data_IF_485086676105
#
_entry.id   IF_485086676105
#
_cell.length_a   1.000
_cell.length_b   1.000
_cell.length_c   1.000
_cell.angle_alpha   90.00
_cell.angle_beta   90.00
_cell.angle_gamma   90.00
#
_symmetry.space_group_name_H-M   'P 1'
#
loop_
_entity.id
_entity.type
_entity.pdbx_description
1 polymer ?
#
# COMPACT_ATOMS: atom_id res chain seq x y z
N UNK A 1 12.21 -9.47 8.37
CA UNK A 1 12.29 -10.87 8.36
C UNK A 1 11.36 -10.78 10.20
N UNK A 2 11.55 -10.28 10.99
CA UNK A 2 10.89 -10.49 12.35
C UNK A 2 9.25 -10.43 12.39
N UNK A 3 8.60 -10.08 11.50
CA UNK A 3 7.00 -9.65 11.52
C UNK A 3 6.28 -10.76 10.96
N UNK A 4 6.56 -11.38 9.83
CA UNK A 4 6.61 -12.61 9.45
C UNK A 4 6.87 -14.44 10.70
N UNK A 5 8.18 -14.20 11.17
CA UNK A 5 8.17 -14.99 12.79
C UNK A 5 7.31 -14.78 13.24
N UNK A 6 6.81 -13.32 13.63
CA UNK A 6 5.68 -13.10 14.99
C UNK A 6 4.83 -13.59 14.30
N UNK A 7 4.10 -13.54 13.52
CA UNK A 7 2.57 -13.74 12.95
C UNK A 7 2.24 -15.27 12.80
N UNK A 8 3.99 -16.45 12.76
CA UNK A 8 3.72 -17.54 12.38
C UNK A 8 3.67 -18.19 13.54
N UNK A 9 4.98 -17.42 14.79
CA UNK A 9 4.63 -17.60 16.14
C UNK A 9 3.43 -17.54 16.96
N UNK A 10 2.36 -16.33 16.46
CA UNK A 10 1.29 -16.54 16.90
C UNK A 10 -0.10 -17.41 16.60
N UNK A 11 0.15 -17.69 15.35
CA UNK A 11 -0.58 -18.70 14.92
C UNK A 11 -0.34 -20.50 15.65
N UNK A 12 0.98 -20.23 15.81
CA UNK A 12 1.15 -21.62 16.49
C UNK A 12 0.51 -21.34 17.95
N UNK A 13 0.86 -20.26 18.62
CA UNK A 13 -0.03 -20.03 20.17
C UNK A 13 -1.15 -20.31 20.08
N UNK A 14 -2.05 -19.99 18.96
CA UNK A 14 -3.32 -20.20 18.74
C UNK A 14 -3.25 -21.54 18.57
N UNK A 15 -2.82 -22.17 17.56
CA UNK A 15 -3.21 -23.60 17.37
C UNK A 15 -2.87 -24.13 18.60
N UNK A 16 -1.98 -24.22 19.77
CA UNK A 16 -1.32 -25.07 20.96
C UNK A 16 -2.61 -25.20 21.88
N UNK A 17 -3.40 -24.26 22.12
CA UNK A 17 -4.14 -23.53 22.91
C UNK A 17 -6.09 -24.47 22.16
N UNK A 18 -6.22 -24.77 20.83
CA UNK A 18 -7.33 -25.12 19.95
C UNK A 18 -7.11 -26.93 19.27
N UNK A 19 -6.19 -27.22 20.38
CA UNK A 19 -5.92 -28.76 20.01
C UNK A 19 -6.54 -29.46 20.89
N UNK A 20 -7.57 -30.25 20.24
CA UNK A 20 -8.09 -31.00 20.93
C UNK A 20 -7.47 -32.05 22.22
N UNK A 21 -8.25 -32.51 23.62
CA UNK A 21 -7.58 -32.34 24.63
C UNK A 21 -6.54 -34.24 24.65
N UNK A 22 -7.36 -34.59 23.39
CA UNK A 22 -6.30 -35.79 23.00
C UNK A 22 -5.13 -35.95 22.74
N UNK A 23 -4.70 -34.95 21.89
CA UNK A 23 -3.65 -34.52 21.52
C UNK A 23 -2.63 -34.65 22.78
N UNK A 24 -1.13 -34.82 22.50
CA UNK A 24 0.14 -35.40 23.59
C UNK A 24 0.35 -33.34 23.86
N UNK A 25 0.18 -33.18 22.83
CA UNK A 25 0.71 -31.11 23.08
C UNK A 25 -0.54 -30.76 24.01
N UNK A 26 -1.54 -30.82 23.78
CA UNK A 26 -2.73 -30.17 24.41
C UNK A 26 -2.06 -30.95 26.42
N UNK A 27 -2.28 -31.99 26.30
CA UNK A 27 -1.96 -32.52 28.13
C UNK A 27 -0.81 -32.07 28.13
N UNK A 28 0.42 -31.48 27.44
CA UNK A 28 1.97 -31.04 28.02
C UNK A 28 1.44 -29.96 28.17
N UNK A 29 0.74 -28.76 27.65
CA UNK A 29 0.80 -27.40 27.89
C UNK A 29 0.70 -26.64 29.18
N UNK A 30 -0.02 -27.68 30.29
CA UNK A 30 -0.10 -27.55 31.46
C UNK A 30 1.11 -27.43 32.50
N UNK A 31 2.11 -28.15 31.75
CA UNK A 31 3.52 -28.93 32.34
C UNK A 31 4.04 -28.12 31.95
N UNK A 32 4.17 -27.46 30.83
CA UNK A 32 5.30 -26.66 29.80
C UNK A 32 4.95 -25.26 30.42
N UNK A 33 3.72 -24.99 30.76
CA UNK A 33 3.49 -23.13 31.36
C UNK A 33 4.27 -23.34 32.94
N UNK A 34 3.41 -24.33 33.74
CA UNK A 34 4.29 -24.29 34.97
C UNK A 34 5.80 -24.54 34.91
N UNK A 35 6.10 -24.63 34.03
CA UNK A 35 8.08 -25.26 33.92
C UNK A 35 9.01 -24.16 34.50
N UNK A 36 9.80 -24.23 35.53
CA UNK A 36 10.76 -23.36 35.63
C UNK A 36 11.59 -22.60 34.56
N UNK A 37 12.01 -21.39 34.69
CA UNK A 37 12.67 -20.68 33.65
C UNK A 37 13.59 -20.59 32.97
N UNK A 38 14.07 -22.02 33.53
CA UNK A 38 15.63 -22.35 33.37
C UNK A 38 15.67 -23.92 33.26
N UNK A 39 14.20 -24.21 32.72
CA UNK A 39 13.82 -25.22 31.72
C UNK A 39 14.15 -25.64 30.29
N UNK A 40 14.51 -26.63 29.74
CA UNK A 40 14.39 -26.66 28.26
C UNK A 40 13.32 -26.09 27.11
N UNK A 41 12.33 -25.86 27.71
CA UNK A 41 10.84 -25.39 27.64
C UNK A 41 10.75 -24.06 27.61
N UNK A 42 10.86 -23.51 26.55
CA UNK A 42 11.01 -21.87 26.09
C UNK A 42 9.42 -21.25 26.07
N UNK A 43 8.19 -22.02 26.48
CA UNK A 43 7.00 -21.51 26.10
C UNK A 43 7.02 -20.19 26.63
N UNK A 44 6.53 -20.17 28.29
CA UNK A 44 6.64 -18.98 28.23
C UNK A 44 7.25 -17.60 27.98
N UNK A 45 8.42 -18.15 27.95
CA UNK A 45 9.61 -17.40 26.98
C UNK A 45 9.28 -16.39 25.24
N UNK A 46 8.48 -17.56 24.16
CA UNK A 46 7.88 -17.56 23.34
C UNK A 46 6.46 -16.67 23.39
N UNK A 47 6.00 -17.04 24.73
CA UNK A 47 4.48 -15.95 24.73
C UNK A 47 5.11 -14.90 25.05
N UNK A 48 5.88 -14.61 25.80
CA UNK A 48 6.46 -13.07 26.38
C UNK A 48 7.48 -12.55 24.88
N UNK A 49 7.91 -12.55 24.67
CA UNK A 49 8.71 -12.33 22.86
C UNK A 49 7.61 -11.92 22.45
N UNK A 50 6.77 -12.62 22.23
CA UNK A 50 5.78 -12.17 20.80
C UNK A 50 4.94 -11.19 21.22
N UNK A 51 5.18 -10.11 20.07
CA UNK A 51 4.54 -8.85 20.82
C UNK A 51 3.40 -8.63 20.00
N UNK A 52 2.39 -9.53 19.06
CA UNK A 52 1.35 -9.68 18.91
C UNK A 52 0.32 -10.27 19.97
N UNK A 53 0.73 -11.16 20.71
CA UNK A 53 0.36 -11.73 22.11
C UNK A 53 0.41 -11.09 23.50
N UNK A 54 1.58 -10.50 23.58
CA UNK A 54 2.04 -9.79 24.83
C UNK A 54 1.35 -8.63 24.67
N UNK A 55 1.53 -7.53 24.00
CA UNK A 55 0.75 -6.67 24.04
C UNK A 55 -0.89 -6.19 23.49
N UNK A 56 -1.54 -5.66 24.60
CA UNK A 56 -3.11 -6.40 24.75
C UNK A 56 -3.76 -5.09 23.48
N UNK A 57 -2.46 -4.48 23.06
CA UNK A 57 -3.48 -3.80 21.62
C UNK A 57 -3.77 -4.38 20.99
N UNK A 58 -2.82 -6.00 20.38
CA UNK A 58 -3.32 -6.10 19.03
C UNK A 58 -4.42 -7.64 19.66
N UNK A 59 -4.64 -7.75 21.27
CA UNK A 59 -5.72 -8.74 21.70
C UNK A 59 -6.56 -8.18 22.64
N UNK A 60 -7.34 -7.51 21.64
CA UNK A 60 -8.82 -7.14 22.21
C UNK A 60 -8.57 -6.34 23.28
N UNK A 61 -7.61 -5.68 24.32
CA UNK A 61 -7.51 -5.41 25.34
C UNK A 61 -6.86 -6.45 27.00
N UNK A 62 -7.03 -7.25 26.54
CA UNK A 62 -7.32 -8.51 27.14
C UNK A 62 -5.68 -8.65 27.97
N UNK A 63 -5.91 -9.29 29.15
CA UNK A 63 -4.83 -9.01 29.74
C UNK A 63 -4.65 -10.87 30.25
N UNK A 64 -6.15 -11.70 30.42
CA UNK A 64 -6.15 -13.63 30.67
C UNK A 64 -5.64 -14.07 29.63
N UNK A 65 -5.10 -15.26 29.60
CA UNK A 65 -5.02 -16.00 28.22
C UNK A 65 -6.15 -16.77 27.62
N UNK A 66 -7.30 -16.77 28.03
CA UNK A 66 -8.41 -16.98 27.80
C UNK A 66 -9.46 -16.36 26.94
N UNK A 67 -9.51 -14.95 27.65
CA UNK A 67 -10.24 -13.92 26.72
C UNK A 67 -9.21 -13.88 25.70
N UNK A 68 -7.52 -13.80 25.51
CA UNK A 68 -7.10 -13.20 24.49
C UNK A 68 -6.82 -14.92 23.32
N UNK A 69 -7.18 -15.79 23.79
CA UNK A 69 -7.75 -16.98 22.87
C UNK A 69 -9.40 -16.86 21.92
N UNK A 70 -10.34 -16.08 23.51
CA UNK A 70 -11.17 -16.47 22.51
C UNK A 70 -11.67 -14.94 21.65
N UNK A 71 -10.72 -13.62 22.05
CA UNK A 71 -10.64 -12.84 21.32
C UNK A 71 -9.92 -13.14 19.84
N UNK A 72 -9.35 -14.42 19.25
CA UNK A 72 -8.46 -14.57 18.25
C UNK A 72 -8.71 -15.95 18.01
N UNK A 73 -10.14 -16.65 18.39
CA UNK A 73 -10.36 -17.76 17.87
C UNK A 73 -10.87 -17.56 16.24
N UNK A 74 -11.27 -16.79 15.46
CA UNK A 74 -11.14 -15.94 14.08
C UNK A 74 -10.59 -15.48 13.53
N UNK A 75 -10.25 -16.81 12.23
CA UNK A 75 -9.20 -16.43 11.32
C UNK A 75 -9.41 -14.26 10.95
N UNK A 76 -10.59 -13.99 11.24
CA UNK A 76 -10.97 -12.82 10.72
C UNK A 76 -10.06 -11.34 11.53
N UNK A 77 -10.35 -11.82 12.87
CA UNK A 77 -9.65 -11.44 14.39
C UNK A 77 -7.88 -11.62 14.28
N UNK A 78 -7.62 -12.60 13.57
CA UNK A 78 -6.23 -13.07 13.78
C UNK A 78 -5.89 -11.75 12.64
N UNK A 79 -6.25 -11.62 11.56
CA UNK A 79 -6.01 -10.84 10.25
C UNK A 79 -6.02 -9.66 10.69
N UNK A 80 -6.96 -9.22 11.64
CA UNK A 80 -6.89 -8.10 12.07
C UNK A 80 -5.97 -7.26 12.97
N UNK A 81 -5.41 -8.31 13.91
CA UNK A 81 -4.46 -8.12 14.66
C UNK A 81 -3.63 -7.85 14.18
N UNK A 82 -2.73 -8.69 13.13
CA UNK A 82 -1.58 -8.98 12.65
C UNK A 82 -1.80 -7.57 11.18
N UNK A 83 -2.76 -7.36 11.22
CA UNK A 83 -3.08 -5.91 9.87
C UNK A 83 -2.73 -4.56 10.87
N UNK A 84 -3.12 -4.60 12.38
CA UNK A 84 -2.95 -3.57 13.68
C UNK A 84 -1.31 -3.22 13.37
N UNK A 85 -0.77 -4.57 13.84
CA UNK A 85 0.67 -4.87 14.33
C UNK A 85 1.73 -4.14 13.45
N UNK A 86 1.32 -4.75 12.57
CA UNK A 86 1.85 -4.42 11.14
C UNK A 86 1.62 -2.83 10.16
N UNK A 87 0.73 -1.90 10.76
CA UNK A 87 0.23 -0.77 10.55
C UNK A 87 1.31 -0.13 11.26
N UNK A 88 1.08 -0.84 12.71
CA UNK A 88 1.84 0.52 14.31
C UNK A 88 3.51 0.65 13.74
N UNK A 89 3.64 -0.70 13.25
CA UNK A 89 5.20 -0.79 12.66
C UNK A 89 5.76 -0.05 11.57
N UNK A 90 4.77 -0.01 10.25
CA UNK A 90 5.22 0.93 9.56
C UNK A 90 5.37 2.23 9.63
N UNK A 91 4.45 3.00 10.33
CA UNK A 91 3.98 4.58 10.76
C UNK A 91 5.24 4.65 11.74
N UNK A 92 5.96 3.50 13.02
CA UNK A 92 7.09 3.72 13.37
C UNK A 92 8.60 3.59 12.15
N UNK A 93 8.00 3.26 11.30
CA UNK A 93 8.93 3.34 10.73
C UNK A 93 9.27 4.40 10.02
N UNK A 94 8.40 4.94 9.23
CA UNK A 94 7.75 6.29 8.89
C UNK A 94 7.99 6.99 9.39
N UNK A 95 8.00 7.59 10.61
CA UNK A 95 8.15 8.81 11.77
C UNK A 95 9.40 8.63 12.08
N UNK A 96 10.33 7.88 11.76
CA UNK A 96 11.98 8.21 12.18
C UNK A 96 12.52 9.58 11.05
N UNK A 97 13.51 10.36 11.74
CA UNK A 97 14.26 11.41 10.98
C UNK A 97 14.70 10.53 9.43
N UNK A 98 15.05 9.83 9.79
CA UNK A 98 15.58 9.17 8.17
C UNK A 98 15.07 7.58 7.83
N UNK A 99 13.64 7.83 7.25
CA UNK A 99 13.07 6.81 7.08
C UNK A 99 13.53 5.84 5.50
N UNK A 100 13.56 4.65 5.77
CA UNK A 100 14.05 4.02 4.82
C UNK A 100 13.53 4.49 3.40
N UNK A 101 13.79 5.18 2.31
CA UNK A 101 14.06 5.91 1.19
C UNK A 101 12.85 5.12 0.47
N UNK A 102 12.68 3.92 -0.35
CA UNK A 102 12.01 3.03 -0.74
C UNK A 102 10.39 2.70 0.01
N UNK A 103 10.44 2.78 1.19
CA UNK A 103 9.32 2.68 2.27
C UNK A 103 8.62 4.10 2.17
N UNK A 104 9.27 4.89 1.88
CA UNK A 104 9.16 6.25 2.03
C UNK A 104 8.52 6.93 0.80
N UNK A 105 8.90 5.88 -0.49
CA UNK A 105 8.16 6.00 -1.90
C UNK A 105 6.94 5.32 -1.94
N UNK A 106 6.22 3.98 -1.00
CA UNK A 106 5.33 3.34 -0.87
C UNK A 106 4.07 4.52 -0.06
N UNK A 107 2.71 3.89 -0.12
CA UNK A 107 1.50 4.65 0.61
C UNK A 107 2.12 4.54 2.24
N UNK A 108 1.79 5.29 2.97
CA UNK A 108 1.60 4.91 4.10
C UNK A 108 0.36 4.00 4.97
N UNK A 109 0.12 3.07 4.13
CA UNK A 109 -0.89 2.11 4.80
C UNK A 109 -0.71 0.82 4.05
N UNK A 110 -1.47 0.24 4.47
CA UNK A 110 -0.82 -1.66 4.09
C UNK A 110 -2.04 -2.17 3.25
N UNK A 111 -1.90 -2.46 2.09
CA UNK A 111 -3.09 -2.99 0.72
C UNK A 111 -2.35 -2.77 -0.16
N UNK A 112 -3.59 -3.39 -1.38
CA UNK A 112 -3.43 -3.35 -2.92
C UNK A 112 -3.44 -2.08 -3.08
N UNK A 113 -2.16 -1.24 -4.14
CA UNK A 113 -2.29 -0.27 -4.43
C UNK A 113 -3.67 0.21 -5.34
N UNK A 114 -4.32 1.17 -5.51
CA UNK A 114 -5.03 1.81 -5.94
C UNK A 114 -4.67 1.95 -7.62
N UNK A 115 -3.25 1.59 -7.81
CA UNK A 115 -2.88 2.11 -9.27
C UNK A 115 -3.54 0.45 -10.38
N UNK A 116 -3.53 -0.84 -9.18
CA UNK A 116 -4.37 -1.92 -9.75
C UNK A 116 -5.72 -1.43 -10.78
N UNK A 117 -6.61 -1.18 -9.78
CA UNK A 117 -7.79 -1.06 -10.05
C UNK A 117 -8.11 0.66 -10.47
N UNK A 118 -7.51 1.34 -11.19
CA UNK A 118 -7.56 2.28 -11.85
C UNK A 118 -7.55 2.37 -12.89
N UNK A 119 -9.01 2.63 -13.64
CA UNK A 119 -9.16 2.56 -15.41
C UNK A 119 -7.99 3.47 -15.76
N UNK A 120 -7.07 2.80 -16.86
CA UNK A 120 -6.04 3.53 -17.60
C UNK A 120 -5.21 2.79 -18.57
N UNK A 121 -4.51 3.17 -20.01
CA UNK A 121 -4.23 2.46 -20.69
C UNK A 121 -2.99 1.68 -20.15
N UNK A 122 -3.04 0.34 -21.13
CA UNK A 122 -1.83 -0.61 -20.38
C UNK A 122 -0.37 0.07 -20.39
N UNK A 123 -0.36 1.05 -21.37
CA UNK A 123 1.23 1.57 -21.55
C UNK A 123 1.45 2.57 -20.22
N UNK A 124 0.51 3.26 -19.66
CA UNK A 124 0.57 3.71 -18.51
C UNK A 124 0.98 3.15 -17.51
N UNK A 125 -0.17 2.05 -17.38
CA UNK A 125 0.03 0.95 -15.87
C UNK A 125 1.47 0.72 -15.84
N UNK A 126 1.71 0.20 -17.28
CA UNK A 126 3.40 -0.31 -17.41
C UNK A 126 4.49 0.50 -16.86
N UNK A 127 4.56 1.70 -17.29
CA UNK A 127 4.63 3.11 -17.02
C UNK A 127 4.90 3.10 -15.30
N UNK A 128 3.86 3.11 -14.52
CA UNK A 128 3.65 3.65 -13.06
C UNK A 128 4.38 2.07 -12.61
N UNK A 129 4.12 0.89 -13.01
CA UNK A 129 4.40 -0.09 -12.20
C UNK A 129 6.09 -0.48 -12.14
N UNK A 130 6.61 0.07 -13.38
CA UNK A 130 8.29 0.45 -13.88
C UNK A 130 8.71 1.29 -12.86
N UNK A 131 8.02 2.88 -12.65
CA UNK A 131 8.65 3.52 -11.73
C UNK A 131 8.35 3.54 -10.32
N UNK A 132 7.40 2.60 -9.94
CA UNK A 132 7.12 1.80 -8.69
C UNK A 132 8.31 0.80 -8.07
N UNK A 133 8.32 0.39 -9.18
CA UNK A 133 9.41 -0.92 -8.51
C UNK A 133 10.71 -0.76 -8.94
N UNK A 134 10.96 0.74 -9.05
CA UNK A 134 12.50 1.03 -9.37
C UNK A 134 13.53 0.93 -10.88
N UNK A 135 12.10 0.16 -11.53
CA UNK A 135 13.04 -0.69 -12.88
C UNK A 135 12.94 0.99 -14.26
N UNK A 136 12.61 1.93 -13.81
CA UNK A 136 12.09 3.01 -14.49
C UNK A 136 13.02 4.48 -13.79
N UNK A 137 14.31 4.76 -14.27
CA UNK A 137 14.95 4.22 -15.29
C UNK A 137 15.76 3.47 -15.17
N UNK A 138 15.86 2.49 -16.18
CA UNK A 138 16.57 0.82 -15.91
C UNK A 138 17.70 0.42 -16.32
N UNK A 139 18.68 1.05 -16.66
CA UNK A 139 19.99 1.86 -16.83
C UNK A 139 20.78 3.13 -17.18
N UNK A 140 21.72 3.14 -16.46
CA UNK A 140 22.32 4.45 -16.74
C UNK A 140 22.33 4.99 -18.47
N UNK A 141 21.89 5.87 -18.63
CA UNK A 141 21.42 6.65 -19.56
C UNK A 141 21.92 7.95 -19.65
N UNK A 142 22.36 8.58 -20.63
CA UNK A 142 22.80 9.93 -20.70
C UNK A 142 21.65 10.80 -20.73
N UNK A 143 21.40 11.39 -20.24
CA UNK A 143 20.64 12.65 -19.83
C UNK A 143 20.53 13.81 -21.20
N UNK A 144 19.97 13.99 -22.15
CA UNK A 144 20.28 15.33 -23.07
C UNK A 144 20.65 16.50 -22.56
N UNK A 145 20.62 16.88 -20.99
CA UNK A 145 20.53 17.79 -20.59
C UNK A 145 22.05 17.77 -19.91
N UNK A 146 22.52 17.07 -20.41
CA UNK A 146 24.64 16.70 -20.20
C UNK A 146 24.83 15.83 -19.27
N UNK A 147 23.85 15.09 -17.79
CA UNK A 147 24.28 14.24 -17.35
C UNK A 147 24.80 12.80 -17.47
N UNK A 148 25.89 12.40 -17.20
CA UNK A 148 26.02 10.58 -17.47
C UNK A 148 25.55 9.69 -17.35
N UNK A 149 24.46 9.75 -15.73
CA UNK A 149 23.30 8.87 -15.33
C UNK A 149 22.01 9.71 -15.21
N UNK A 150 21.23 9.25 -15.52
CA UNK A 150 19.94 9.79 -15.82
C UNK A 150 19.27 8.77 -14.91
N UNK A 151 19.47 9.70 -13.02
CA UNK A 151 18.78 9.20 -11.86
C UNK A 151 17.76 9.19 -11.80
N UNK A 152 16.77 8.61 -11.44
CA UNK A 152 15.11 9.00 -10.99
C UNK A 152 15.34 10.12 -9.95
N UNK A 153 16.51 10.90 -9.47
CA UNK A 153 16.02 12.32 -8.70
C UNK A 153 16.72 13.13 -9.90
N UNK A 154 17.46 12.87 -10.76
CA UNK A 154 17.80 13.75 -12.07
C UNK A 154 16.57 13.84 -12.58
N UNK A 155 16.25 13.41 -13.15
CA UNK A 155 15.28 13.24 -14.43
C UNK A 155 13.86 13.66 -13.65
N UNK A 156 13.59 13.79 -12.50
CA UNK A 156 12.56 14.63 -11.42
C UNK A 156 12.78 16.04 -11.45
N UNK A 157 14.00 16.71 -11.56
CA UNK A 157 14.02 18.06 -11.58
C UNK A 157 14.63 18.51 -12.92
N UNK A 158 15.08 17.16 -14.31
CA UNK A 158 15.51 17.96 -15.45
C UNK A 158 14.22 18.02 -15.87
N UNK A 159 13.04 17.64 -15.19
CA UNK A 159 11.92 17.39 -16.18
C UNK A 159 10.73 17.89 -15.69
N UNK A 160 11.21 18.99 -14.41
CA UNK A 160 10.63 20.08 -13.63
C UNK A 160 9.63 19.63 -12.87
N UNK A 161 9.49 18.28 -12.83
CA UNK A 161 8.04 17.23 -12.23
C UNK A 161 7.39 18.11 -10.96
N UNK A 162 8.37 19.06 -10.27
CA UNK A 162 7.74 19.68 -9.05
C UNK A 162 6.63 20.32 -9.44
N UNK A 163 6.99 21.23 -10.22
CA UNK A 163 6.56 22.96 -10.95
C UNK A 163 5.38 21.84 -11.75
N UNK A 164 5.28 21.16 -12.61
CA UNK A 164 4.17 20.76 -12.96
C UNK A 164 3.44 19.85 -12.43
N UNK A 165 3.53 19.60 -11.71
CA UNK A 165 2.75 19.15 -10.58
C UNK A 165 1.90 20.36 -9.66
N UNK A 166 2.25 21.43 -9.72
CA UNK A 166 2.07 22.72 -8.29
C UNK A 166 2.39 22.16 -7.06
N UNK A 167 3.99 21.53 -6.83
CA UNK A 167 4.07 21.25 -5.79
C UNK A 167 5.68 21.79 -5.19
N UNK A 168 5.81 21.71 -3.99
CA UNK A 168 7.13 22.15 -3.26
C UNK A 168 8.04 21.13 -3.98
N UNK A 169 9.29 21.82 -4.69
CA UNK A 169 10.17 21.35 -4.59
C UNK A 169 10.80 20.10 -3.74
N UNK A 170 11.07 20.13 -2.45
CA UNK A 170 11.44 19.41 -1.07
C UNK A 170 10.28 18.35 -0.75
N UNK A 171 9.02 17.99 -1.72
CA UNK A 171 8.16 17.27 -1.52
C UNK A 171 8.45 15.98 -1.15
N UNK A 172 8.39 15.27 0.34
CA UNK A 172 8.78 13.89 0.30
C UNK A 172 7.50 12.92 0.22
N UNK A 173 8.11 11.75 -0.35
CA UNK A 173 9.20 11.44 -0.92
C UNK A 173 10.14 11.86 -2.16
N UNK A 174 8.93 12.09 -2.97
CA UNK A 174 8.95 12.86 -4.33
C UNK A 174 8.49 13.27 -4.55
N UNK A 175 8.21 14.46 -5.78
CA UNK A 175 6.75 15.25 -6.70
C UNK A 175 5.95 13.62 -7.03
N UNK A 176 6.42 13.31 -7.38
CA UNK A 176 5.55 12.19 -8.52
C UNK A 176 4.92 10.78 -7.79
N UNK A 177 5.79 9.98 -6.38
CA UNK A 177 5.37 9.07 -6.29
C UNK A 177 4.52 9.68 -4.73
N UNK A 178 4.63 11.38 -4.44
CA UNK A 178 3.63 12.19 -3.50
C UNK A 178 2.32 11.77 -4.17
N UNK A 179 1.98 12.16 -5.45
CA UNK A 179 0.63 12.43 -6.21
C UNK A 179 0.38 10.79 -6.63
N UNK A 180 1.42 10.07 -6.94
CA UNK A 180 0.63 8.37 -6.98
C UNK A 180 0.11 7.74 -5.79
N UNK A 181 0.79 8.15 -4.87
CA UNK A 181 0.71 7.70 -3.44
C UNK A 181 -1.01 8.69 -2.89
N UNK A 182 -1.66 9.54 -3.62
CA UNK A 182 -2.75 10.26 -3.43
C UNK A 182 -3.74 9.66 -4.12
N UNK A 183 -3.80 8.56 -5.25
CA UNK A 183 -4.38 8.03 -5.90
C UNK A 183 -5.42 7.15 -4.82
N UNK A 184 -6.94 7.30 -5.54
CA UNK A 184 -8.18 6.46 -4.60
C UNK A 184 -8.00 5.29 -5.10
N UNK A 185 -7.63 4.31 -3.53
CA UNK A 185 -7.73 2.84 -3.18
C UNK A 185 -8.93 2.44 -4.05
N UNK A 186 -9.53 2.70 -3.71
CA UNK A 186 -11.00 2.58 -4.76
C UNK A 186 -11.79 3.63 -5.44
N UNK A 187 -12.34 3.52 -6.57
CA UNK A 187 -13.33 4.03 -7.35
C UNK A 187 -14.17 4.93 -6.40
N UNK A 188 -14.50 6.27 -5.67
CA UNK A 188 -15.84 6.28 -5.17
C UNK A 188 -16.69 6.04 -6.52
N UNK A 189 -18.13 5.52 -5.85
CA UNK A 189 -19.43 5.66 -6.47
C UNK A 189 -19.88 6.71 -6.81
N UNK A 190 -19.77 7.84 -6.34
CA UNK A 190 -20.00 9.35 -6.92
C UNK A 190 -18.87 9.74 -6.21
N UNK A 191 -18.14 10.25 -7.46
CA UNK A 191 -16.63 11.13 -7.35
C UNK A 191 -16.94 12.67 -7.00
N UNK A 192 -16.64 13.66 -6.29
CA UNK A 192 -16.74 14.53 -5.75
C UNK A 192 -15.73 15.88 -6.93
N UNK A 193 -16.42 16.74 -7.19
CA UNK A 193 -15.74 17.80 -8.09
C UNK A 193 -14.13 18.46 -7.64
N UNK A 194 -14.03 18.19 -6.69
CA UNK A 194 -12.73 18.37 -5.94
C UNK A 194 -11.72 17.02 -6.28
N UNK A 195 -12.29 16.24 -6.09
CA UNK A 195 -11.70 14.78 -6.55
C UNK A 195 -11.21 14.84 -7.98
N UNK A 196 -12.47 15.55 -8.90
CA UNK A 196 -11.94 15.33 -10.74
C UNK A 196 -11.31 16.66 -10.83
N UNK A 197 -11.23 17.72 -10.24
CA UNK A 197 -10.49 18.76 -10.90
C UNK A 197 -9.28 19.01 -10.48
N UNK A 198 -9.01 17.71 -8.94
CA UNK A 198 -7.70 18.13 -8.64
C UNK A 198 -6.87 16.82 -9.58
N UNK A 199 -7.47 15.80 -9.84
CA UNK A 199 -6.92 15.26 -10.37
C UNK A 199 -6.84 15.02 -12.10
N UNK A 200 -8.14 15.92 -12.89
CA UNK A 200 -7.91 16.62 -14.25
C UNK A 200 -6.17 17.38 -14.41
N UNK A 201 -5.65 17.80 -13.09
CA UNK A 201 -4.80 18.99 -13.17
C UNK A 201 -3.69 18.19 -13.92
N UNK A 202 -3.27 16.65 -12.14
CA UNK A 202 -2.53 16.16 -12.06
C UNK A 202 -2.12 14.80 -13.10
N UNK A 203 -3.41 14.22 -13.11
CA UNK A 203 -3.05 12.66 -14.47
C UNK A 203 -2.72 12.79 -15.42
N UNK A 204 -3.22 13.54 -16.75
CA UNK A 204 -2.29 14.19 -18.06
C UNK A 204 -0.78 14.31 -17.51
N UNK A 205 -0.28 15.31 -16.43
CA UNK A 205 0.88 15.44 -16.11
C UNK A 205 1.60 14.45 -15.51
N UNK A 206 1.15 13.36 -15.09
CA UNK A 206 1.96 11.95 -14.53
C UNK A 206 1.90 11.24 -16.23
N UNK A 207 1.11 11.21 -16.79
CA UNK A 207 1.58 10.24 -17.84
C UNK A 207 2.62 10.45 -18.93
N UNK A 208 2.11 12.12 -19.15
CA UNK A 208 2.95 12.90 -20.17
C UNK A 208 4.60 12.59 -19.57
N UNK A 209 4.87 12.95 -17.91
CA UNK A 209 6.34 13.03 -17.30
C UNK A 209 6.43 11.59 -17.27
N UNK A 210 6.06 10.17 -17.27
CA UNK A 210 6.22 8.69 -17.45
C UNK A 210 6.39 8.29 -18.77
N UNK A 211 5.98 9.12 -19.85
CA UNK A 211 6.25 9.02 -21.02
C UNK A 211 7.71 9.85 -21.16
N UNK A 212 7.51 10.77 -21.14
CA UNK A 212 8.83 11.55 -20.90
C UNK A 212 10.44 10.84 -20.35
N UNK A 213 10.03 10.42 -19.12
CA UNK A 213 10.86 9.40 -18.86
C UNK A 213 11.31 8.17 -19.61
N UNK A 214 10.53 7.41 -20.03
CA UNK A 214 10.81 6.49 -20.94
C UNK A 214 11.34 6.34 -22.08
N UNK A 215 11.12 7.61 -22.86
CA UNK A 215 11.68 8.16 -24.11
C UNK A 215 13.15 8.62 -23.55
N UNK A 216 13.61 9.07 -22.60
CA UNK A 216 14.88 9.42 -22.47
C UNK A 216 15.06 8.00 -22.20
N UNK A 217 14.75 6.96 -21.33
CA UNK A 217 15.00 5.37 -20.99
C UNK A 217 15.71 4.53 -22.13
N UNK A 218 15.01 4.67 -23.57
CA UNK A 218 14.27 4.10 -24.63
C UNK A 218 14.15 4.48 -25.45
N UNK A 219 15.74 5.88 -26.41
CA UNK A 219 15.76 6.22 -27.15
C UNK A 219 15.38 5.47 -28.92
N UNK A 220 15.87 4.31 -28.43
CA UNK A 220 14.83 3.33 -30.02
C UNK A 220 13.76 3.21 -29.68
N UNK A 221 12.56 3.24 -28.54
CA UNK A 221 11.40 2.34 -28.62
C UNK A 221 10.60 3.53 -29.48
N UNK A 222 9.89 2.58 -30.23
CA UNK A 222 8.35 3.08 -31.12
C UNK A 222 7.06 3.31 -29.74
N UNK A 223 7.21 4.43 -29.74
CA UNK A 223 5.67 5.08 -29.33
C UNK A 223 5.23 5.49 -30.65
N UNK A 224 4.06 4.40 -30.14
CA UNK A 224 2.97 4.65 -31.40
C UNK A 224 1.30 4.35 -30.63
N UNK A 225 0.39 5.25 -31.49
CA UNK A 225 -0.88 4.87 -31.16
C UNK A 225 -1.23 4.76 -29.44
N UNK A 226 -1.91 3.93 -29.16
CA UNK A 226 -2.08 4.60 -27.53
C UNK A 226 -1.11 4.57 -26.85
N UNK A 227 0.00 4.17 -26.83
CA UNK A 227 0.89 4.40 -25.96
C UNK A 227 1.79 6.37 -25.76
N UNK A 228 1.56 6.56 -26.97
CA UNK A 228 1.84 8.28 -26.72
C UNK A 228 0.44 9.09 -26.24
N UNK A 229 -0.67 8.38 -25.96
CA UNK A 229 -1.98 9.48 -25.46
C UNK A 229 -1.40 9.58 -24.03
N UNK A 230 -1.26 10.92 -23.62
CA UNK A 230 -1.47 11.14 -22.23
C UNK A 230 -2.32 11.80 -21.53
N UNK A 231 -3.18 11.81 -22.59
CA UNK A 231 -4.79 12.29 -21.90
C UNK A 231 -5.58 11.91 -20.27
N UNK A 232 -4.72 10.85 -20.21
CA UNK A 232 -5.50 9.88 -19.56
C UNK A 232 -7.12 9.99 -19.30
N UNK A 233 -7.90 10.07 -20.05
CA UNK A 233 -9.07 9.98 -20.46
C UNK A 233 -10.11 8.76 -19.67
N UNK A 234 -9.53 7.53 -19.69
CA UNK A 234 -9.73 6.58 -18.85
C UNK A 234 -10.32 6.51 -17.80
N UNK A 235 -9.21 7.33 -16.64
CA UNK A 235 -9.29 7.26 -15.37
C UNK A 235 -10.14 8.81 -15.27
N UNK A 236 -10.07 9.82 -15.98
CA UNK A 236 -10.78 10.84 -16.12
C UNK A 236 -12.26 10.99 -15.87
N UNK A 237 -12.79 10.06 -16.77
CA UNK A 237 -13.91 9.98 -17.42
C UNK A 237 -14.74 9.19 -16.47
N UNK A 238 -13.99 8.15 -15.81
CA UNK A 238 -14.76 7.50 -14.46
C UNK A 238 -14.42 8.18 -13.61
N UNK A 239 -14.01 9.43 -12.93
CA UNK A 239 -13.77 10.48 -11.79
C UNK A 239 -15.18 11.22 -12.12
N UNK A 240 -15.62 11.88 -13.34
CA UNK A 240 -16.12 12.74 -13.78
C UNK A 240 -17.01 12.96 -12.71
N UNK A 241 -17.55 14.03 -12.06
CA UNK A 241 -19.20 13.79 -11.56
C UNK A 241 -20.19 13.69 -12.34
N UNK A 242 -21.45 12.80 -12.17
CA UNK A 242 -22.29 13.47 -12.39
C UNK A 242 -23.12 14.74 -12.57
N UNK A 243 -23.13 15.16 -13.57
CA UNK A 243 -24.68 16.35 -14.10
C UNK A 243 -25.69 16.42 -12.93
N UNK A 244 -25.82 16.97 -12.62
CA UNK A 244 -27.04 17.40 -11.25
C UNK A 244 -28.22 17.14 -12.37
N UNK A 245 -28.52 17.50 -13.81
CA UNK A 245 -29.66 17.18 -14.84
C UNK A 245 -29.63 15.95 -14.77
N UNK A 246 -28.95 14.54 -14.62
CA UNK A 246 -28.52 13.14 -14.92
C UNK A 246 -29.49 12.46 -13.68
N UNK A 247 -29.30 12.92 -12.73
CA UNK A 247 -29.80 12.35 -11.35
C UNK A 247 -31.56 12.53 -11.34
N UNK A 248 -32.23 13.17 -12.00
CA UNK A 248 -34.04 13.52 -11.70
C UNK A 248 -34.33 12.25 -12.55
N UNK A 249 -33.76 11.71 -13.87
CA UNK A 249 -34.53 10.82 -14.44
C UNK A 249 -34.20 9.02 -14.11
N UNK A 250 -33.05 9.29 -13.23
CA UNK A 250 -33.02 7.59 -12.46
C UNK A 250 -34.14 7.70 -10.88
N UNK A 251 -34.51 8.73 -10.51
CA UNK A 251 -35.44 8.25 -9.26
C UNK A 251 -36.66 8.25 -10.07
N UNK A 252 -37.41 8.64 -11.58
CA UNK A 252 -38.55 8.46 -12.20
C UNK A 252 -38.04 7.01 -12.95
N UNK A 253 -37.34 6.69 -13.21
CA UNK A 253 -37.43 5.21 -13.26
C UNK A 253 -37.29 4.42 -12.37
N UNK A 254 -36.76 4.33 -10.99
CA UNK A 254 -37.07 3.51 -10.05
C UNK A 254 -38.04 3.59 -9.28
N UNK A 255 -39.11 4.44 -9.51
CA UNK A 255 -40.59 4.42 -8.82
C UNK A 255 -41.48 4.15 -9.90
N UNK A 256 -41.63 3.46 -10.88
CA UNK A 256 -42.06 2.98 -12.09
C UNK A 256 -41.81 1.62 -12.09
N UNK A 257 -41.18 1.00 -11.22
CA UNK A 257 -40.73 -0.51 -11.11
C UNK A 257 -41.83 -1.38 -9.83
N UNK A 258 -42.61 -0.35 -9.17
CA UNK A 258 -43.60 -1.34 -7.94
C UNK A 258 -44.95 -1.01 -8.38
#
# INVERSE_FOLDING_TARGET
MHVRAHTLVLKMIIRVHHLPDDCLLAKLVPFITAAPIKSRFRWPMLLKQNPLWSNSRYTGGYTSVDDRLAHLSTDARVKQSVLAYRTDLLDRILGRPDPPVLLSACRPSIGVDGMFFIPMLLSDRSRILRWRMGWLPARPIDCSCGPIHASRAHLLSCLRVAERLNLPADIKPNPLDHVLNMLPRKLPAYPSEALFSRWSLWWPVICQVLLEIEQICLPEGTFTGSSIDTSGSLFLDKIRPLQPSTAVDRLFFDSVQD
#
